data_IF_186611582452
#
_entry.id   IF_186611582452
#
_cell.length_a   1.000
_cell.length_b   1.000
_cell.length_c   1.000
_cell.angle_alpha   90.00
_cell.angle_beta   90.00
_cell.angle_gamma   90.00
#
_symmetry.space_group_name_H-M   'P 1'
#
loop_
_entity.id
_entity.type
_entity.pdbx_description
1 polymer ?
#
# COMPACT_ATOMS: atom_id res chain seq x y z
N UNK A 1 -2.29 -9.37 -18.52
CA UNK A 1 -3.67 -8.22 -17.88
C UNK A 1 -3.45 -8.42 -16.31
N UNK A 2 -2.82 -9.59 -15.88
CA UNK A 2 -3.36 -9.91 -14.24
C UNK A 2 -2.36 -9.37 -13.61
N UNK A 3 -1.33 -8.48 -14.35
CA UNK A 3 -0.28 -7.85 -13.52
C UNK A 3 -0.75 -6.29 -12.90
N UNK A 4 -1.85 -6.08 -14.00
CA UNK A 4 -2.36 -4.35 -13.08
C UNK A 4 -3.24 -4.63 -12.05
N UNK A 5 -3.91 -5.76 -11.46
CA UNK A 5 -4.90 -6.12 -10.17
C UNK A 5 -4.01 -5.98 -9.45
N UNK A 6 -2.96 -6.09 -9.33
CA UNK A 6 -2.31 -5.91 -7.69
C UNK A 6 -2.15 -4.29 -7.16
N UNK A 7 -2.35 -3.77 -8.04
CA UNK A 7 -1.51 -1.93 -8.02
C UNK A 7 -3.13 -1.21 -7.44
N UNK A 8 -4.35 -2.21 -8.21
CA UNK A 8 -5.44 -1.54 -8.29
C UNK A 8 -5.99 -1.80 -6.52
N UNK A 9 -5.43 -2.84 -6.20
CA UNK A 9 -6.15 -3.19 -4.72
C UNK A 9 -4.95 -2.90 -3.45
N UNK A 10 -4.22 -2.24 -4.08
CA UNK A 10 -2.81 -1.49 -3.35
C UNK A 10 -3.32 0.21 -3.45
N UNK A 11 -4.40 0.44 -4.41
CA UNK A 11 -4.60 1.85 -4.37
C UNK A 11 -6.30 1.76 -3.45
N UNK A 12 -7.21 0.50 -3.51
CA UNK A 12 -8.28 -0.03 -2.97
C UNK A 12 -7.46 -0.16 -1.34
N UNK A 13 -6.76 -0.70 -1.22
CA UNK A 13 -6.43 -0.96 0.64
C UNK A 13 -5.66 0.32 1.22
N UNK A 14 -4.92 1.14 0.56
CA UNK A 14 -4.44 2.96 0.86
C UNK A 14 -6.01 3.63 1.24
N UNK A 15 -7.08 3.71 0.05
CA UNK A 15 -8.05 4.20 0.01
C UNK A 15 -8.50 3.81 1.84
N UNK A 16 -8.60 2.61 1.74
CA UNK A 16 -9.62 1.83 3.26
C UNK A 16 -8.56 2.20 4.27
N UNK A 17 -7.26 2.08 4.50
CA UNK A 17 -6.41 2.38 5.57
C UNK A 17 -6.88 4.33 5.76
N UNK A 18 -6.83 5.04 4.87
CA UNK A 18 -6.87 6.38 4.70
C UNK A 18 -8.42 6.95 5.44
N UNK A 19 -9.47 6.24 4.95
CA UNK A 19 -10.73 6.22 5.70
C UNK A 19 -11.09 5.73 7.07
N UNK A 20 -10.58 4.67 7.00
CA UNK A 20 -10.26 3.61 8.74
C UNK A 20 -9.22 4.01 9.79
N UNK A 21 -8.49 4.53 9.22
CA UNK A 21 -7.32 4.59 10.00
C UNK A 21 -7.70 5.65 11.79
N UNK A 22 -7.77 5.10 12.53
CA UNK A 22 -8.23 6.28 13.56
C UNK A 22 -6.77 7.10 14.49
N UNK A 23 -6.72 8.08 14.39
CA UNK A 23 -5.50 9.01 14.54
C UNK A 23 -4.40 8.89 12.96
N UNK A 24 -3.29 9.94 13.77
CA UNK A 24 -2.66 10.18 12.53
C UNK A 24 -2.01 9.77 11.81
N UNK A 25 -1.16 8.66 12.86
CA UNK A 25 -0.75 7.55 12.21
C UNK A 25 -1.39 6.52 10.95
N UNK A 26 -2.90 6.07 11.41
CA UNK A 26 -3.35 4.86 10.29
C UNK A 26 -3.88 6.34 8.85
N UNK A 27 -4.03 7.37 9.41
CA UNK A 27 -3.65 8.40 8.04
C UNK A 27 -3.23 7.77 7.01
N UNK A 28 -1.84 8.46 8.08
CA UNK A 28 -0.37 8.29 7.41
C UNK A 28 -0.01 7.21 6.86
N UNK A 29 -0.63 5.88 6.96
CA UNK A 29 -0.28 4.70 6.39
C UNK A 29 -1.39 4.58 5.01
N UNK A 30 -2.27 5.30 5.35
CA UNK A 30 -3.27 5.25 4.35
C UNK A 30 -2.69 5.93 3.19
N UNK A 31 -2.34 7.14 3.44
CA UNK A 31 -1.72 8.07 2.34
C UNK A 31 -0.40 7.30 1.60
N UNK A 32 0.37 6.66 2.45
CA UNK A 32 1.88 6.05 1.53
C UNK A 32 1.29 5.20 0.81
N UNK A 33 0.09 4.19 1.38
CA UNK A 33 -0.70 2.97 0.31
C UNK A 33 -0.98 3.70 -0.82
N UNK A 34 -1.58 4.95 -1.06
CA UNK A 34 -2.19 5.41 -2.13
C UNK A 34 -1.05 5.82 -3.12
N UNK A 35 0.12 6.45 -2.39
CA UNK A 35 1.22 6.86 -3.19
C UNK A 35 1.98 5.69 -3.80
N UNK A 36 2.41 4.73 -3.24
CA UNK A 36 2.80 3.40 -3.68
C UNK A 36 1.91 2.68 -4.46
N UNK A 37 0.51 2.69 -4.31
CA UNK A 37 -0.53 1.96 -5.85
C UNK A 37 -0.41 2.99 -6.93
N UNK A 38 -0.32 4.27 -6.81
CA UNK A 38 0.48 5.02 -7.67
C UNK A 38 1.51 4.71 -8.57
N UNK A 39 2.34 4.45 -7.90
CA UNK A 39 4.13 4.08 -8.07
C UNK A 39 3.98 3.15 -8.90
N UNK A 40 2.94 1.78 -8.35
CA UNK A 40 3.06 0.52 -8.96
C UNK A 40 2.27 0.61 -10.16
N UNK A 41 1.42 1.70 -10.55
CA UNK A 41 0.45 1.33 -11.82
C UNK A 41 1.12 2.31 -12.76
N UNK A 42 2.40 3.37 -12.39
CA UNK A 42 3.24 3.73 -13.45
C UNK A 42 4.25 2.71 -13.91
N UNK A 43 5.06 1.95 -12.83
CA UNK A 43 5.97 0.94 -12.82
C UNK A 43 5.17 -0.08 -13.93
N UNK A 44 4.06 -0.51 -13.47
CA UNK A 44 3.31 -1.57 -13.88
C UNK A 44 3.19 -1.90 -15.57
N UNK A 45 2.95 0.13 -16.00
CA UNK A 45 2.96 0.35 -17.41
C UNK A 45 4.16 0.53 -18.28
N UNK A 46 4.87 0.51 -17.69
CA UNK A 46 6.60 0.94 -18.28
C UNK A 46 7.47 -0.35 -18.10
N UNK A 47 7.06 -1.06 -16.71
CA UNK A 47 8.30 -1.88 -16.61
C UNK A 47 8.29 -3.48 -17.32
N UNK A 48 6.86 -3.62 -17.82
CA UNK A 48 6.52 -5.35 -19.07
C UNK A 48 7.40 -6.43 -18.17
N UNK A 49 7.62 -6.24 -16.67
CA UNK A 49 8.16 -7.50 -15.90
C UNK A 49 7.63 -7.44 -14.88
N UNK A 50 6.69 -8.60 -14.42
CA UNK A 50 6.19 -8.66 -13.40
C UNK A 50 7.07 -8.95 -12.35
N UNK A 51 8.19 -8.76 -12.11
CA UNK A 51 9.61 -8.96 -11.07
C UNK A 51 9.66 -7.39 -10.21
N UNK A 52 9.16 -6.37 -10.38
CA UNK A 52 9.60 -5.22 -10.29
C UNK A 52 8.15 -4.74 -9.75
N UNK A 53 6.89 -5.76 -10.06
CA UNK A 53 5.81 -5.44 -9.24
C UNK A 53 5.66 -5.95 -8.03
N UNK A 54 5.85 -7.11 -8.60
CA UNK A 54 5.94 -8.33 -6.75
C UNK A 54 6.89 -7.73 -5.98
N UNK A 55 7.96 -7.22 -6.30
CA UNK A 55 9.17 -6.20 -5.46
C UNK A 55 7.99 -4.99 -4.82
N UNK A 56 7.70 -4.24 -5.47
CA UNK A 56 6.96 -3.53 -5.19
C UNK A 56 5.53 -3.53 -3.68
N UNK A 57 5.25 -4.63 -4.45
CA UNK A 57 3.88 -5.19 -3.16
C UNK A 57 4.70 -5.54 -2.43
N UNK A 58 5.84 -6.52 -2.14
CA UNK A 58 6.55 -6.87 -1.04
C UNK A 58 7.32 -5.48 -0.21
N UNK A 59 7.12 -4.41 -0.43
CA UNK A 59 7.88 -3.06 0.30
C UNK A 59 6.54 -3.16 0.74
N UNK A 60 5.81 -2.71 0.06
CA UNK A 60 4.14 -2.37 0.73
C UNK A 60 4.02 -3.08 2.09
N UNK A 61 3.98 -4.15 2.01
CA UNK A 61 3.92 -5.36 3.42
C UNK A 61 4.25 -5.28 4.44
N UNK A 62 5.74 -5.01 3.88
CA UNK A 62 6.78 -4.68 5.18
C UNK A 62 6.55 -3.40 5.43
N UNK A 63 6.29 -2.37 5.01
CA UNK A 63 5.61 -1.16 5.82
C UNK A 63 4.69 -1.24 6.33
N UNK A 64 3.49 -1.47 5.71
CA UNK A 64 2.37 -1.83 6.40
C UNK A 64 2.29 -2.96 7.66
N UNK A 65 3.55 -3.78 7.85
CA UNK A 65 3.31 -5.18 8.90
C UNK A 65 4.38 -3.56 10.16
N UNK A 66 4.88 -3.14 9.54
CA UNK A 66 6.17 -2.62 10.65
C UNK A 66 5.43 -1.35 11.03
N UNK A 67 4.00 -0.58 10.14
CA UNK A 67 3.21 0.24 10.92
C UNK A 67 2.61 -0.17 11.95
N UNK A 68 2.01 -1.66 11.93
CA UNK A 68 0.69 -1.73 12.50
C UNK A 68 1.50 -2.78 13.79
N UNK A 69 3.08 -2.85 13.75
CA UNK A 69 3.02 -3.16 15.19
C UNK A 69 3.67 -1.77 15.87
N UNK A 70 4.46 -1.23 15.49
CA UNK A 70 4.42 0.23 16.14
C UNK A 70 3.51 1.20 16.56
N UNK A 71 1.75 1.15 15.54
CA UNK A 71 1.44 1.84 16.13
C UNK A 71 0.71 0.75 17.41
N UNK A 72 0.68 1.57 18.45
CA UNK A 72 -0.23 0.61 19.99
C UNK A 72 -1.05 0.58 19.77
N UNK A 73 -1.81 -0.82 19.72
CA UNK A 73 -3.51 -0.42 19.69
C UNK A 73 -3.78 0.09 21.24
N UNK A 74 -4.67 1.23 20.50
CA UNK A 74 -5.17 2.38 21.30
C UNK A 74 -6.46 1.35 22.30
N UNK A 75 -6.07 0.77 23.02
CA UNK A 75 -7.22 0.07 24.04
C UNK A 75 -8.05 0.96 24.25
N UNK A 76 -8.98 0.75 23.68
CA UNK A 76 -10.72 1.04 23.74
C UNK A 76 -11.23 0.61 25.18
#
# INVERSE_FOLDING_TARGET
MLIYIGGFFLIISGIIALISGKGPSGRWGGLLGIILGIIYMIVGIYALDPFYLALLIGIFLILMGIFQILTPAETE
#
